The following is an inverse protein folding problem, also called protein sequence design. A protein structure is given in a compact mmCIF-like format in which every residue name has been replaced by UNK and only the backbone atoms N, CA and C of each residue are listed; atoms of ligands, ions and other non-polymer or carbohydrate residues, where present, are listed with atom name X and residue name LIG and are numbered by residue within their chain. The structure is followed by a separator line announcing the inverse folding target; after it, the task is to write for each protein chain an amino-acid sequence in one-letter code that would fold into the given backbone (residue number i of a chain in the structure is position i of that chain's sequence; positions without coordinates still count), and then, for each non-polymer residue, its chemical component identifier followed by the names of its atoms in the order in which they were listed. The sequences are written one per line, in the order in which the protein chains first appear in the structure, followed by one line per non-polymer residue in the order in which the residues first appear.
data_IF_153690814614
#
_entry.id   IF_153690814614
#
_cell.length_a   1.000
_cell.length_b   1.000
_cell.length_c   1.000
_cell.angle_alpha   90.00
_cell.angle_beta   90.00
_cell.angle_gamma   90.00
#
_symmetry.space_group_name_H-M   'P 1'
#
loop_
_entity.id
_entity.type
_entity.pdbx_description
1 polymer ?
#
# COMPACT_ATOMS: atom_id res chain seq x y z
N UNK A 1 7.68 25.62 15.56
CA UNK A 1 8.54 24.56 15.52
C UNK A 1 7.34 22.95 15.78
N UNK A 2 6.98 22.50 14.97
CA UNK A 2 6.13 21.25 14.84
C UNK A 2 6.57 19.98 16.28
N UNK A 3 6.30 19.74 17.34
CA UNK A 3 6.47 18.62 18.07
C UNK A 3 6.49 16.97 17.65
N UNK A 4 7.60 16.58 17.80
CA UNK A 4 8.17 15.38 17.36
C UNK A 4 7.13 14.38 18.19
N UNK A 5 6.00 13.77 17.29
CA UNK A 5 5.27 12.48 17.46
C UNK A 5 5.33 11.10 17.44
N UNK A 6 5.01 10.20 18.51
CA UNK A 6 5.03 9.14 18.21
C UNK A 6 5.16 8.12 16.95
N UNK A 7 3.95 8.88 16.35
CA UNK A 7 4.52 8.35 14.75
C UNK A 7 5.41 8.60 13.81
N UNK A 8 6.22 9.77 14.23
CA UNK A 8 7.37 10.04 13.72
C UNK A 8 8.63 9.42 13.99
N UNK A 9 8.19 9.01 15.36
CA UNK A 9 9.53 8.08 15.57
C UNK A 9 8.83 6.45 15.11
N UNK A 10 7.83 6.60 15.05
CA UNK A 10 7.54 5.06 14.57
C UNK A 10 8.15 5.08 13.12
N UNK A 11 7.17 5.61 12.21
CA UNK A 11 8.33 5.95 10.93
C UNK A 11 9.68 5.57 10.36
N UNK A 12 9.68 6.76 11.83
CA UNK A 12 11.86 6.57 11.42
C UNK A 12 12.53 5.38 11.22
N UNK A 13 12.17 4.58 12.56
CA UNK A 13 12.39 3.01 13.02
C UNK A 13 11.80 2.09 11.74
N UNK A 14 10.60 2.20 11.37
CA UNK A 14 10.02 1.48 10.10
C UNK A 14 10.71 1.34 9.17
N UNK A 15 11.58 2.71 8.83
CA UNK A 15 12.13 2.91 7.47
C UNK A 15 13.45 2.64 7.63
N UNK A 16 14.01 2.88 8.86
CA UNK A 16 15.09 2.02 9.45
C UNK A 16 15.53 0.66 9.42
N UNK A 17 14.52 -0.19 10.08
CA UNK A 17 14.47 -1.42 9.89
C UNK A 17 14.19 -1.84 8.26
N UNK A 18 12.92 -1.11 7.62
CA UNK A 18 12.58 -1.90 6.33
C UNK A 18 13.53 -2.03 5.51
N UNK A 19 14.97 -1.61 5.81
CA UNK A 19 16.07 -1.85 4.33
C UNK A 19 16.49 -3.10 5.28
N UNK A 20 15.90 -3.62 6.57
CA UNK A 20 16.64 -5.10 6.74
C UNK A 20 16.23 -6.09 6.53
N UNK A 21 14.55 -6.11 5.81
CA UNK A 21 13.84 -6.80 5.31
C UNK A 21 14.50 -8.35 4.98
N UNK A 22 15.30 -7.75 3.95
CA UNK A 22 15.79 -9.30 3.21
C UNK A 22 17.11 -10.01 4.33
N UNK A 23 17.26 -9.35 5.67
CA UNK A 23 18.33 -9.93 6.12
C UNK A 23 16.98 -10.75 7.40
N UNK A 24 16.12 -10.15 7.23
CA UNK A 24 15.23 -10.86 8.49
C UNK A 24 14.44 -12.06 7.63
N UNK A 25 14.04 -11.58 6.45
CA UNK A 25 13.43 -12.93 5.37
C UNK A 25 14.27 -14.09 5.33
N UNK A 26 15.60 -13.63 5.49
CA UNK A 26 16.60 -15.02 5.46
C UNK A 26 16.75 -15.66 7.15
N UNK A 27 16.44 -14.92 7.76
CA UNK A 27 16.83 -15.79 9.61
C UNK A 27 15.63 -16.20 9.89
N UNK A 28 14.04 -15.33 9.05
CA UNK A 28 13.05 -16.88 8.81
C UNK A 28 13.06 -17.98 8.36
N UNK A 29 13.54 -18.18 7.13
CA UNK A 29 14.15 -19.29 6.56
C UNK A 29 14.85 -20.62 7.27
N UNK A 30 15.59 -19.40 8.29
CA UNK A 30 16.55 -20.45 9.05
C UNK A 30 16.28 -21.22 10.42
N UNK A 31 15.39 -20.58 10.98
CA UNK A 31 14.55 -20.74 12.09
C UNK A 31 13.19 -20.82 12.30
N UNK A 32 12.31 -22.21 12.75
CA UNK A 32 10.88 -21.88 12.71
C UNK A 32 10.54 -21.19 14.06
N UNK A 33 10.99 -21.03 15.40
CA UNK A 33 10.58 -20.41 16.20
C UNK A 33 10.63 -18.73 15.65
N UNK A 34 11.80 -17.91 14.65
CA UNK A 34 11.84 -17.00 13.96
C UNK A 34 10.76 -16.90 13.36
N UNK A 35 10.56 -17.37 12.88
CA UNK A 35 9.24 -17.23 11.52
C UNK A 35 8.11 -17.35 12.44
N UNK A 36 7.59 -18.32 13.31
CA UNK A 36 6.51 -17.85 14.09
C UNK A 36 6.28 -16.64 14.81
N UNK A 37 7.10 -16.04 15.42
CA UNK A 37 7.00 -15.23 15.87
C UNK A 37 6.81 -14.03 14.46
N UNK A 38 7.75 -13.76 13.35
CA UNK A 38 7.45 -12.89 12.72
C UNK A 38 6.04 -12.63 12.11
N UNK A 39 5.59 -13.89 11.48
CA UNK A 39 4.48 -14.33 11.00
C UNK A 39 2.93 -14.08 12.07
N UNK A 40 3.38 -14.23 13.05
CA UNK A 40 2.28 -14.08 13.95
C UNK A 40 2.59 -12.54 14.18
N UNK A 41 3.24 -11.39 14.44
CA UNK A 41 3.65 -10.38 14.54
C UNK A 41 3.31 -9.75 13.81
N UNK A 42 3.40 -9.77 12.25
CA UNK A 42 3.52 -8.97 11.15
C UNK A 42 2.89 -9.26 10.22
N UNK A 43 2.50 -10.62 10.23
CA UNK A 43 1.61 -11.08 8.99
C UNK A 43 0.25 -12.01 9.31
N UNK A 44 -0.02 -12.01 10.51
CA UNK A 44 -0.89 -12.56 10.71
C UNK A 44 -2.61 -12.24 9.96
N UNK A 45 -3.19 -13.19 9.88
CA UNK A 45 -4.79 -12.70 8.81
C UNK A 45 -4.32 -11.58 7.81
N UNK A 46 -3.35 -11.51 7.26
CA UNK A 46 -2.89 -11.16 5.86
C UNK A 46 -3.95 -11.47 4.76
N UNK A 47 -4.30 -10.77 4.00
CA UNK A 47 -5.36 -11.44 2.99
C UNK A 47 -4.89 -9.93 1.78
N UNK A 48 -4.27 -10.48 0.68
CA UNK A 48 -3.46 -8.96 -0.42
C UNK A 48 -3.51 -9.75 -1.71
N UNK A 49 -4.21 -9.28 -2.64
CA UNK A 49 -4.34 -9.51 -4.15
C UNK A 49 -4.07 -8.37 -4.82
N UNK A 50 -2.92 -9.14 -5.49
CA UNK A 50 -2.55 -8.13 -6.57
C UNK A 50 -3.30 -7.59 -7.71
N UNK A 51 -4.24 -6.15 -8.01
CA UNK A 51 -4.83 -6.13 -9.27
C UNK A 51 -3.85 -5.86 -10.42
N UNK A 52 -3.61 -6.84 -11.28
CA UNK A 52 -2.69 -6.09 -12.38
C UNK A 52 -3.13 -4.98 -12.78
N UNK A 53 -2.88 -4.12 -13.17
CA UNK A 53 -2.67 -2.93 -14.20
C UNK A 53 -3.07 -2.69 -15.61
N UNK A 54 -3.48 -1.71 -16.09
CA UNK A 54 -3.24 -1.79 -17.93
C UNK A 54 -2.22 -1.50 -18.21
N UNK A 55 -1.73 -2.81 -18.87
CA UNK A 55 -0.46 -2.42 -19.87
C UNK A 55 -0.60 -2.18 -21.15
N UNK A 56 -0.39 -1.45 -21.69
CA UNK A 56 -0.13 -1.23 -22.70
C UNK A 56 1.01 -1.95 -23.59
N UNK A 57 0.55 -3.37 -24.53
CA UNK A 57 1.44 -3.95 -24.80
C UNK A 57 1.58 -3.66 -26.64
N UNK A 58 2.86 -3.25 -27.09
CA UNK A 58 2.65 -3.65 -28.57
C UNK A 58 2.72 -4.81 -29.18
N UNK A 59 1.43 -5.63 -28.87
CA UNK A 59 1.26 -6.64 -29.26
C UNK A 59 -0.79 -7.02 -29.20
N UNK A 60 -0.83 -7.74 -29.94
CA UNK A 60 -2.07 -7.78 -30.11
C UNK A 60 -2.50 -9.04 -29.61
N UNK A 61 -3.01 -9.22 -28.85
CA UNK A 61 -3.79 -10.49 -27.49
C UNK A 61 -4.70 -10.61 -27.96
N UNK A 62 -4.72 -11.68 -28.65
CA UNK A 62 -6.78 -12.18 -28.47
C UNK A 62 -6.92 -12.30 -27.01
N UNK A 63 -7.63 -11.70 -26.04
CA UNK A 63 -8.40 -11.80 -24.90
C UNK A 63 -9.88 -12.10 -25.69
N UNK A 64 -10.39 -13.14 -24.60
CA UNK A 64 -11.90 -13.09 -24.17
C UNK A 64 -12.27 -11.99 -23.82
N UNK A 65 -13.48 -11.24 -24.25
CA UNK A 65 -13.87 -9.54 -23.60
C UNK A 65 -14.07 -10.49 -22.84
N UNK A 66 -13.27 -9.68 -21.58
CA UNK A 66 -13.69 -9.13 -20.31
C UNK A 66 -14.18 -7.75 -20.17
N UNK A 67 -15.12 -8.13 -19.62
CA UNK A 67 -16.15 -6.47 -19.77
C UNK A 67 -15.89 -5.64 -18.60
N UNK A 68 -14.70 -6.60 -17.81
CA UNK A 68 -14.25 -5.34 -16.77
C UNK A 68 -12.48 -5.33 -16.85
N UNK A 69 -12.20 -4.00 -16.84
CA UNK A 69 -10.94 -3.77 -16.98
C UNK A 69 -10.53 -4.09 -15.35
N UNK A 70 -9.55 -4.59 -14.84
CA UNK A 70 -9.09 -4.48 -13.35
C UNK A 70 -8.98 -3.82 -12.13
N UNK A 71 -8.76 -2.57 -13.11
CA UNK A 71 -8.37 -0.96 -12.23
C UNK A 71 -9.87 -0.75 -11.80
N UNK A 72 -11.06 -0.98 -12.43
CA UNK A 72 -12.09 -0.94 -12.23
C UNK A 72 -13.03 -1.11 -10.98
N UNK A 73 -12.68 -2.44 -10.60
CA UNK A 73 -12.73 -3.23 -9.43
C UNK A 73 -12.62 -2.23 -8.06
N UNK A 74 -11.58 -1.85 -8.43
CA UNK A 74 -10.89 -0.82 -7.06
C UNK A 74 -11.94 0.34 -6.98
N UNK A 75 -12.41 0.78 -8.27
CA UNK A 75 -13.57 2.63 -7.96
C UNK A 75 -14.73 1.85 -7.45
N UNK A 76 -15.30 0.79 -7.79
CA UNK A 76 -16.50 0.21 -6.98
C UNK A 76 -16.17 -0.06 -5.97
N UNK A 77 -14.43 -0.52 -5.00
CA UNK A 77 -14.81 -0.23 -3.53
C UNK A 77 -14.90 0.78 -3.24
N UNK A 78 -14.20 1.53 -3.77
CA UNK A 78 -14.00 3.38 -2.75
C UNK A 78 -15.29 3.52 -2.75
N UNK A 79 -16.10 3.40 -4.60
CA UNK A 79 -17.92 3.97 -4.49
C UNK A 79 -18.48 3.50 -2.99
N UNK A 80 -18.02 2.24 -2.84
CA UNK A 80 -19.24 1.35 -1.48
C UNK A 80 -18.78 2.00 0.18
N UNK A 81 -17.05 3.00 -0.19
CA UNK A 81 -16.66 3.38 1.44
C UNK A 81 -16.96 4.38 1.42
N UNK A 82 -17.36 5.17 2.41
CA UNK A 82 -17.49 6.47 3.34
C UNK A 82 -15.85 6.78 4.09
N UNK A 83 -15.57 6.06 4.89
CA UNK A 83 -14.24 6.56 5.16
C UNK A 83 -12.60 6.61 4.49
N UNK A 84 -12.25 6.69 3.85
CA UNK A 84 -11.61 7.17 2.78
C UNK A 84 -9.82 8.04 2.73
N UNK A 85 -8.79 7.52 3.32
CA UNK A 85 -7.71 8.16 3.90
C UNK A 85 -6.77 7.71 2.87
N UNK A 86 -5.72 9.15 2.32
CA UNK A 86 -4.35 8.83 1.58
C UNK A 86 -3.46 9.10 2.54
N UNK A 87 -2.48 8.52 2.08
CA UNK A 87 -1.36 8.50 2.29
C UNK A 87 -0.47 9.68 2.09
N UNK A 88 0.02 10.87 2.54
CA UNK A 88 1.09 12.01 1.66
C UNK A 88 1.92 11.44 0.78
N UNK A 89 2.45 10.52 1.30
CA UNK A 89 3.86 9.98 0.46
C UNK A 89 3.50 8.47 0.69
N UNK A 90 4.44 7.29 0.05
CA UNK A 90 4.54 6.21 -0.37
C UNK A 90 6.04 5.79 0.74
N UNK A 91 5.51 5.35 1.71
CA UNK A 91 6.50 5.02 2.85
C UNK A 91 7.51 4.20 2.22
N UNK A 92 7.04 2.80 1.49
CA UNK A 92 8.01 1.84 0.99
C UNK A 92 8.84 2.53 -0.27
N UNK A 93 8.65 2.93 -0.88
CA UNK A 93 9.10 4.12 -1.83
C UNK A 93 10.18 4.87 -1.25
N UNK A 94 9.48 5.99 -0.63
CA UNK A 94 10.68 6.62 0.67
C UNK A 94 11.75 5.99 1.35
N UNK A 95 11.44 4.71 1.93
CA UNK A 95 12.90 4.21 2.50
C UNK A 95 13.58 3.23 1.88
N UNK A 96 13.18 2.87 0.75
CA UNK A 96 14.29 2.64 -0.33
C UNK A 96 14.66 3.40 -1.23
N UNK A 97 14.50 4.95 -0.72
CA UNK A 97 14.79 5.95 -1.92
C UNK A 97 14.25 5.44 -3.25
N UNK A 98 13.49 5.18 -3.59
CA UNK A 98 13.01 4.91 -4.88
C UNK A 98 13.02 5.97 -6.34
N UNK A 99 13.78 5.72 -6.95
CA UNK A 99 14.14 7.33 -8.33
C UNK A 99 13.24 6.52 -9.13
N UNK A 100 12.55 5.39 -9.74
CA UNK A 100 12.09 4.96 -11.22
C UNK A 100 10.63 5.61 -10.72
N UNK A 101 10.05 5.65 -9.79
CA UNK A 101 8.98 5.53 -9.07
C UNK A 101 8.74 6.77 -8.46
N UNK A 102 6.85 7.64 -8.53
CA UNK A 102 6.81 8.85 -7.63
C UNK A 102 6.53 8.67 -6.30
N UNK A 103 6.98 9.17 -5.55
CA UNK A 103 6.92 9.29 -4.06
C UNK A 103 6.15 9.42 -3.38
N UNK A 104 5.25 10.26 -4.04
CA UNK A 104 4.22 11.36 -3.62
C UNK A 104 2.61 10.07 -4.15
N UNK A 105 3.20 9.49 -4.40
CA UNK A 105 1.40 8.35 -5.18
C UNK A 105 1.95 7.39 -4.28
N UNK A 106 1.33 7.78 -2.25
CA UNK A 106 0.71 6.76 -0.93
C UNK A 106 0.03 6.05 -1.15
N UNK A 107 -0.66 4.87 -0.10
CA UNK A 107 -1.29 4.01 -0.03
C UNK A 107 -2.76 4.66 0.37
N UNK A 108 -4.01 4.13 -0.23
CA UNK A 108 -5.46 4.35 0.02
C UNK A 108 -5.87 3.07 1.30
N UNK A 109 -6.11 4.14 2.57
CA UNK A 109 -6.52 2.90 3.49
C UNK A 109 -8.63 3.32 3.45
N UNK A 110 -8.94 2.42 3.56
CA UNK A 110 -10.24 2.04 3.92
C UNK A 110 -11.05 1.80 4.98
N UNK A 111 -12.55 2.25 5.21
CA UNK A 111 -13.16 1.50 6.49
C UNK A 111 -12.81 2.56 7.80
N UNK A 112 -13.36 2.61 8.39
CA UNK A 112 -13.18 3.11 9.99
C UNK A 112 -12.18 3.05 10.53
N UNK A 113 -11.22 1.98 10.50
CA UNK A 113 -9.89 2.41 11.19
C UNK A 113 -9.03 3.05 10.64
N UNK A 114 -8.91 3.46 9.20
CA UNK A 114 -8.41 4.55 8.50
C UNK A 114 -8.11 5.88 9.01
N UNK A 115 -9.12 6.20 10.09
CA UNK A 115 -9.24 7.28 10.73
C UNK A 115 -8.13 7.69 11.56
N UNK A 116 -7.48 6.15 12.35
CA UNK A 116 -6.63 6.22 12.93
C UNK A 116 -4.95 6.95 13.01
N UNK A 117 -5.20 7.10 11.38
CA UNK A 117 -3.80 7.30 10.82
C UNK A 117 -3.43 8.79 10.73
N UNK A 118 -2.09 9.02 11.44
CA UNK A 118 -1.93 10.33 12.19
C UNK A 118 -1.79 11.46 10.98
N UNK A 119 -2.49 12.74 11.17
CA UNK A 119 -3.18 13.28 9.99
C UNK A 119 -1.86 14.28 9.25
N UNK A 120 -0.57 14.13 10.13
CA UNK A 120 0.50 14.53 9.18
C UNK A 120 1.19 13.84 8.58
N UNK A 121 0.74 12.60 8.15
CA UNK A 121 0.96 11.17 7.19
C UNK A 121 0.04 10.80 6.16
N UNK A 122 -1.12 11.87 6.72
CA UNK A 122 -2.53 11.42 5.27
C UNK A 122 -3.37 12.32 5.31
N UNK A 123 -4.52 12.72 4.46
CA UNK A 123 -5.24 13.53 4.45
C UNK A 123 -6.99 12.34 4.04
N UNK A 124 -7.72 12.89 4.90
CA UNK A 124 -8.96 12.29 4.14
C UNK A 124 -9.47 13.13 3.00
N UNK A 125 -9.99 11.97 2.07
CA UNK A 125 -10.27 11.80 0.78
C UNK A 125 -11.69 11.82 -0.03
N UNK A 126 -11.82 12.75 -0.22
CA UNK A 126 -13.74 12.10 -1.27
C UNK A 126 -13.23 10.94 -1.98
N UNK A 127 -14.32 10.49 -2.33
CA UNK A 127 -14.28 8.93 -3.40
C UNK A 127 -14.09 9.23 -4.57
N UNK A 128 -13.89 10.38 -5.24
CA UNK A 128 -14.06 11.11 -6.67
C UNK A 128 -12.36 11.35 -6.08
N UNK A 129 -11.64 11.92 -5.46
CA UNK A 129 -10.25 12.15 -4.90
C UNK A 129 -9.73 10.53 -5.15
N UNK A 130 -10.27 9.81 -4.41
CA UNK A 130 -9.57 8.32 -4.44
C UNK A 130 -9.52 7.78 -5.79
N UNK A 131 -10.67 7.88 -6.27
CA UNK A 131 -10.83 7.38 -7.46
C UNK A 131 -9.37 8.10 -8.65
N UNK A 132 -9.60 9.43 -8.37
CA UNK A 132 -8.34 10.21 -9.21
C UNK A 132 -7.19 9.23 -8.84
N UNK A 133 -6.80 9.24 -7.33
CA UNK A 133 -5.55 8.67 -6.90
C UNK A 133 -5.20 7.25 -7.85
N UNK A 134 -6.40 6.32 -7.64
CA UNK A 134 -6.03 5.51 -8.23
C UNK A 134 -5.22 5.57 -10.01
N UNK A 135 -6.55 6.37 -10.79
CA UNK A 135 -6.07 6.61 -12.28
C UNK A 135 -4.28 7.36 -12.11
N UNK A 136 -3.97 8.17 -11.20
CA UNK A 136 -2.81 8.60 -11.35
C UNK A 136 -1.70 7.49 -11.06
N UNK A 137 -1.85 6.00 -10.15
CA UNK A 137 -1.47 5.53 -9.81
C UNK A 137 -1.12 4.65 -11.30
N UNK A 138 -2.49 4.70 -11.65
CA UNK A 138 -2.14 3.32 -13.14
C UNK A 138 -1.37 4.19 -14.35
N UNK A 139 -1.73 5.33 -14.68
CA UNK A 139 -1.05 5.96 -15.56
C UNK A 139 0.68 6.46 -15.01
N UNK A 140 1.09 6.17 -13.83
CA UNK A 140 2.36 5.88 -13.40
C UNK A 140 2.90 4.63 -13.52
N UNK A 141 2.41 3.53 -13.94
CA UNK A 141 2.92 2.16 -14.19
C UNK A 141 2.78 1.35 -13.14
N UNK A 142 2.14 1.91 -11.99
CA UNK A 142 1.82 1.16 -10.84
C UNK A 142 0.94 0.15 -10.61
N UNK A 143 1.34 -1.35 -10.26
CA UNK A 143 0.51 -2.40 -9.84
C UNK A 143 -0.38 -2.33 -8.75
N UNK A 144 -1.65 -2.09 -8.60
CA UNK A 144 -2.42 -2.30 -7.59
C UNK A 144 -2.23 -3.41 -6.64
N UNK A 145 -2.23 -3.27 -5.57
CA UNK A 145 -2.33 -4.37 -4.07
C UNK A 145 -3.76 -3.67 -3.43
N UNK A 146 -4.71 -4.98 -3.12
CA UNK A 146 -5.68 -4.91 -2.29
C UNK A 146 -5.75 -6.07 -1.33
N UNK A 147 -5.98 -5.70 0.00
CA UNK A 147 -6.11 -6.53 1.41
C UNK A 147 -6.27 -5.91 2.22
N UNK A 148 -6.14 -6.72 3.46
CA UNK A 148 -5.98 -6.59 4.46
C UNK A 148 -4.14 -6.47 4.43
N UNK A 149 -3.75 -5.91 5.11
CA UNK A 149 -2.44 -6.20 5.50
C UNK A 149 -1.81 -5.88 7.29
N UNK A 150 -1.25 -6.69 8.29
CA UNK A 150 -0.96 -6.62 9.50
C UNK A 150 0.28 -5.37 9.72
N UNK A 151 0.51 -5.41 9.17
CA UNK A 151 1.90 -4.32 9.29
C UNK A 151 1.29 -3.34 9.14
N UNK A 152 0.06 -2.69 8.24
CA UNK A 152 -0.34 -0.73 8.90
C UNK A 152 -0.78 -1.62 9.63
N UNK A 153 -0.92 -1.78 10.80
CA UNK A 153 -1.05 -1.62 12.49
C UNK A 153 -0.30 -1.05 13.13
N UNK A 154 1.21 -1.19 12.89
CA UNK A 154 1.85 -1.20 13.83
C UNK A 154 2.90 0.35 13.18
#
# INVERSE_FOLDING_TARGET
MRKISFADISIFIVNYIFNWRFRIAKLTKQSKIIRKIIDKGLFEDDDVTVIPNTIKINKTIEAEKSEFIPTDILKEVIEKIDDIVIMNSCLCRTSNNCKDYPQDIGCIFLGPTSRKIPQNLCHKASKKEAQDHVDKADAAGLSHIIGRNKIDSI
#
